data_IF_498470169485
#
_entry.id   IF_498470169485
#
_cell.length_a   1.000
_cell.length_b   1.000
_cell.length_c   1.000
_cell.angle_alpha   90.00
_cell.angle_beta   90.00
_cell.angle_gamma   90.00
#
_symmetry.space_group_name_H-M   'P 1'
#
loop_
_entity.id
_entity.type
_entity.pdbx_description
1 polymer ?
#
# COMPACT_ATOMS: atom_id res chain seq x y z
N UNK A 1 -10.07 8.08 13.67
CA UNK A 1 -9.92 7.12 12.07
C UNK A 1 -8.46 7.61 12.18
N UNK A 2 -7.69 5.94 12.00
CA UNK A 2 -6.39 6.02 12.15
C UNK A 2 -5.44 5.61 11.02
N UNK A 3 -4.77 6.36 10.26
CA UNK A 3 -4.30 6.27 8.97
C UNK A 3 -2.95 5.32 9.28
N UNK A 4 -2.87 4.58 8.51
CA UNK A 4 -1.29 3.76 8.49
C UNK A 4 -0.55 4.12 7.25
N UNK A 5 0.96 4.11 7.61
CA UNK A 5 2.15 4.75 6.25
C UNK A 5 2.53 3.34 5.86
N UNK A 6 2.18 2.96 4.52
CA UNK A 6 3.30 1.96 4.13
C UNK A 6 4.25 2.79 3.05
N UNK A 7 5.07 2.26 2.68
CA UNK A 7 6.35 2.75 1.42
C UNK A 7 7.03 1.55 1.31
N UNK A 8 7.85 2.45 -0.30
CA UNK A 8 8.85 1.36 -0.74
C UNK A 8 10.18 1.38 -0.44
N UNK A 9 10.64 0.40 0.29
CA UNK A 9 12.31 0.36 0.28
C UNK A 9 13.25 -0.53 -0.40
N UNK A 10 14.33 -0.45 -0.70
CA UNK A 10 14.99 -1.10 -1.50
C UNK A 10 15.47 -2.18 -0.06
N UNK A 11 15.08 -3.45 -0.91
CA UNK A 11 15.25 -5.21 -0.77
C UNK A 11 16.93 -5.24 0.14
N UNK A 12 17.00 -5.48 1.16
CA UNK A 12 18.24 -6.40 1.42
C UNK A 12 18.74 -7.37 0.52
N UNK A 13 20.19 -7.45 1.02
CA UNK A 13 20.58 -8.83 -0.42
C UNK A 13 19.55 -9.88 -0.14
N UNK A 14 19.49 -10.20 1.27
CA UNK A 14 18.51 -11.54 2.25
C UNK A 14 17.10 -11.74 1.51
N UNK A 15 16.63 -10.46 1.35
CA UNK A 15 14.60 -10.58 0.97
C UNK A 15 15.17 -10.56 -0.73
N UNK A 16 16.11 -9.82 -1.27
CA UNK A 16 16.38 -10.25 -2.51
C UNK A 16 16.69 -11.55 -3.25
N UNK A 17 17.41 -12.57 -2.40
CA UNK A 17 17.35 -13.53 -2.17
C UNK A 17 16.41 -14.65 -2.13
N UNK A 18 15.61 -14.48 -1.35
CA UNK A 18 14.60 -15.04 -0.75
C UNK A 18 13.38 -14.82 -1.80
N UNK A 19 13.40 -13.72 -2.77
CA UNK A 19 12.19 -13.43 -3.59
C UNK A 19 13.15 -13.34 -5.38
N UNK A 20 14.30 -13.97 -5.20
CA UNK A 20 14.66 -14.04 -6.44
C UNK A 20 15.37 -13.03 -7.35
N UNK A 21 15.44 -12.28 -6.73
CA UNK A 21 16.28 -11.03 -7.58
C UNK A 21 15.39 -10.21 -8.63
N UNK A 22 14.44 -10.29 -8.62
CA UNK A 22 13.70 -9.65 -10.16
C UNK A 22 13.29 -8.20 -9.46
N UNK A 23 13.23 -8.40 -8.31
CA UNK A 23 12.88 -6.53 -7.95
C UNK A 23 13.57 -6.27 -6.53
N UNK A 24 13.83 -4.83 -6.59
CA UNK A 24 14.95 -4.34 -5.87
C UNK A 24 13.81 -3.58 -4.43
N UNK A 25 12.88 -3.23 -4.54
CA UNK A 25 12.06 -2.56 -3.80
C UNK A 25 10.78 -3.50 -3.53
N UNK A 26 10.84 -3.10 -2.60
CA UNK A 26 9.55 -4.26 -0.95
C UNK A 26 8.63 -2.97 -0.55
N UNK A 27 7.01 -3.40 -0.25
CA UNK A 27 6.42 -2.52 0.66
C UNK A 27 6.81 -2.77 2.03
N UNK A 28 6.88 -1.80 2.73
CA UNK A 28 7.49 -2.10 4.08
C UNK A 28 6.23 -1.28 5.26
N UNK A 29 5.83 -1.20 6.63
CA UNK A 29 5.18 -0.55 7.14
C UNK A 29 4.25 -1.38 7.56
N UNK A 30 3.03 -0.77 8.05
CA UNK A 30 1.80 -1.70 8.16
C UNK A 30 1.03 -2.12 7.22
N UNK A 31 1.34 -3.07 6.70
CA UNK A 31 0.32 -3.62 5.26
C UNK A 31 -1.06 -3.95 5.48
N UNK A 32 -1.88 -3.69 4.68
CA UNK A 32 -3.12 -4.13 4.67
C UNK A 32 -3.65 -5.84 4.73
N UNK A 33 -4.06 -6.31 4.67
CA UNK A 33 -4.92 -7.60 4.46
C UNK A 33 -4.93 -7.45 2.92
N UNK A 34 -4.96 -9.05 2.36
CA UNK A 34 -5.19 -8.84 0.84
C UNK A 34 -5.97 -8.76 0.50
N UNK A 35 -6.48 -8.67 -1.02
CA UNK A 35 -8.15 -8.52 -0.81
C UNK A 35 -8.70 -7.70 -0.17
N UNK A 36 -8.67 -6.90 0.61
CA UNK A 36 -9.32 -6.53 1.51
C UNK A 36 -9.28 -4.86 0.96
N UNK A 37 -10.58 -3.91 0.46
CA UNK A 37 -10.66 -2.77 0.63
C UNK A 37 -10.53 -2.01 1.65
N UNK A 38 -9.68 -1.00 1.35
CA UNK A 38 -9.30 0.25 1.94
C UNK A 38 -9.26 2.02 1.41
N UNK A 39 -9.84 2.28 2.18
CA UNK A 39 -9.33 3.63 2.22
C UNK A 39 -7.86 4.15 1.55
N UNK A 40 -7.53 5.10 0.84
CA UNK A 40 -5.51 5.37 0.68
C UNK A 40 -6.24 7.10 0.42
N UNK A 41 -4.78 7.37 0.28
CA UNK A 41 -4.24 8.81 -0.03
C UNK A 41 -3.08 9.21 -0.08
N UNK A 42 -2.59 9.65 -0.95
CA UNK A 42 -0.95 9.07 -1.14
C UNK A 42 -0.77 10.94 -1.78
N UNK A 43 0.90 11.52 -1.16
CA UNK A 43 0.89 12.96 -1.42
C UNK A 43 1.66 13.11 -2.83
N UNK A 44 0.68 13.75 -3.63
CA UNK A 44 1.29 13.97 -5.11
C UNK A 44 2.47 15.04 -5.01
N UNK A 45 2.95 15.91 -4.78
CA UNK A 45 3.77 16.69 -4.43
C UNK A 45 3.96 17.38 -2.90
N UNK A 46 5.36 17.50 -2.45
CA UNK A 46 5.51 17.66 -1.20
C UNK A 46 4.15 18.94 -0.32
N UNK A 47 3.37 18.44 0.22
CA UNK A 47 2.43 19.24 1.19
C UNK A 47 0.99 18.77 0.16
N UNK A 48 1.08 18.72 -0.93
CA UNK A 48 -0.37 18.31 -1.09
C UNK A 48 -0.73 17.13 -1.49
N UNK A 49 -1.76 16.43 -0.86
CA UNK A 49 -2.39 15.05 -0.92
C UNK A 49 -3.15 15.15 -1.72
N UNK A 50 -3.41 13.77 -1.96
CA UNK A 50 -4.95 13.47 -3.01
C UNK A 50 -6.12 13.02 -1.96
N UNK A 51 -7.28 13.40 -2.90
CA UNK A 51 -8.70 13.18 -2.08
C UNK A 51 -8.64 11.35 -1.81
N UNK A 52 -9.40 11.78 -0.52
CA UNK A 52 -9.24 9.92 -0.44
C UNK A 52 -10.27 9.21 -0.69
N UNK A 53 -9.71 8.17 -1.78
CA UNK A 53 -10.38 7.20 -2.36
C UNK A 53 -10.57 5.51 -1.99
N UNK A 54 -10.85 4.78 -2.43
CA UNK A 54 -11.07 3.13 -2.42
C UNK A 54 -10.53 2.51 -2.70
N UNK A 55 -9.22 1.20 -2.75
CA UNK A 55 -8.39 1.03 -3.36
C UNK A 55 -8.42 -0.75 -2.63
N UNK A 56 -7.99 -1.44 -3.05
CA UNK A 56 -7.76 -3.01 -3.21
C UNK A 56 -6.45 -3.63 -3.09
N UNK A 57 -6.09 -4.06 -1.91
CA UNK A 57 -4.61 -4.87 -1.84
C UNK A 57 -4.52 -5.97 -2.34
N UNK A 58 -3.75 -6.27 -3.45
CA UNK A 58 -3.80 -7.44 -4.06
C UNK A 58 -2.68 -7.91 -3.82
N UNK A 59 -2.25 -9.13 -4.44
CA UNK A 59 -1.50 -10.12 -4.46
C UNK A 59 -1.17 -10.11 -6.23
N UNK A 60 0.19 -9.80 -6.55
CA UNK A 60 0.08 -10.04 -7.39
C UNK A 60 1.42 -11.04 -8.18
N UNK A 61 1.72 -11.23 -9.59
CA UNK A 61 2.84 -12.27 -10.19
C UNK A 61 4.13 -11.68 -9.04
N UNK A 62 4.19 -10.52 -8.56
CA UNK A 62 5.55 -9.82 -8.21
C UNK A 62 6.20 -9.51 -7.02
N UNK A 63 4.56 -10.27 -6.47
CA UNK A 63 4.59 -9.44 -4.82
C UNK A 63 2.90 -8.96 -5.04
N UNK A 64 3.17 -8.15 -3.62
CA UNK A 64 1.89 -7.31 -3.05
C UNK A 64 1.69 -5.63 -3.29
N UNK A 65 0.65 -5.47 -3.77
CA UNK A 65 0.51 -3.85 -4.16
C UNK A 65 -0.66 -3.47 -4.31
N UNK A 66 -1.15 -2.49 -4.40
CA UNK A 66 -2.56 -1.72 -4.39
C UNK A 66 -3.00 -1.64 -5.85
N UNK A 67 -4.50 -2.13 -6.38
CA UNK A 67 -4.64 -2.19 -7.62
C UNK A 67 -4.87 -0.95 -8.52
N UNK A 68 -4.90 0.00 -7.40
CA UNK A 68 -4.99 1.46 -9.21
C UNK A 68 -4.33 2.36 -8.36
N UNK A 69 -3.81 2.47 -7.21
CA UNK A 69 -2.87 3.17 -7.00
C UNK A 69 -1.61 2.96 -7.05
N UNK A 70 -0.47 4.22 -7.43
CA UNK A 70 1.00 3.79 -7.86
C UNK A 70 1.83 4.89 -7.73
N UNK A 71 1.88 4.85 -6.76
CA UNK A 71 3.08 5.78 -5.58
C UNK A 71 3.48 5.04 -4.49
N UNK A 72 4.88 5.41 -4.06
CA UNK A 72 6.38 5.24 -3.18
C UNK A 72 5.89 5.19 -1.90
N UNK A 73 4.56 6.31 -1.21
CA UNK A 73 4.50 6.37 -0.22
C UNK A 73 2.94 6.61 -0.08
N UNK A 74 1.91 5.34 0.54
CA UNK A 74 0.65 5.54 0.90
C UNK A 74 0.30 5.49 2.08
N UNK A 75 -0.69 6.05 2.56
CA UNK A 75 -1.28 5.95 3.65
C UNK A 75 -2.93 5.45 3.23
N UNK A 76 -3.10 4.38 4.30
CA UNK A 76 -4.12 3.93 4.63
C UNK A 76 -5.16 3.77 5.59
N UNK A 77 -6.45 3.84 5.23
CA UNK A 77 -6.97 3.05 6.77
C UNK A 77 -8.17 2.20 6.27
N UNK A 78 -8.43 1.46 7.62
CA UNK A 78 -10.20 1.05 6.87
C UNK A 78 -11.42 1.50 6.48
N UNK A 79 -12.32 0.73 6.17
CA UNK A 79 -13.52 1.78 5.34
C UNK A 79 -13.92 1.41 6.59
N UNK A 80 -14.81 2.94 6.64
CA UNK A 80 -15.76 3.06 7.78
C UNK A 80 -16.83 1.65 7.62
N UNK A 81 -17.41 1.09 8.70
CA UNK A 81 -18.25 0.04 8.66
C UNK A 81 -19.77 0.98 8.60
N UNK A 82 -20.57 0.69 7.44
CA UNK A 82 -21.60 0.90 7.26
C UNK A 82 -22.48 0.05 7.71
N UNK A 83 -23.09 1.15 8.74
CA UNK A 83 -24.74 0.39 9.63
C UNK A 83 -25.89 1.26 9.60
N UNK A 84 -26.04 1.37 7.85
CA UNK A 84 -27.18 1.90 7.33
C UNK A 84 -28.73 1.33 8.15
N UNK A 85 -29.84 1.73 7.71
CA UNK A 85 -31.06 1.17 8.71
C UNK A 85 -31.56 -0.05 7.20
#
# INVERSE_FOLDING_TARGET
MKWHKIYLRKMTDEEKEYYGGEYDEIWDGYLPEVDKKVLVAYEIVPGMYTDVCVDIWIEFDNGLGFESTDADVIYWTELPKFEGE
#
